data_IF_438266868770
#
_entry.id   IF_438266868770
#
_cell.length_a   1.000
_cell.length_b   1.000
_cell.length_c   1.000
_cell.angle_alpha   90.00
_cell.angle_beta   90.00
_cell.angle_gamma   90.00
#
_symmetry.space_group_name_H-M   'P 1'
#
loop_
_entity.id
_entity.type
_entity.pdbx_description
1 polymer ?
#
# COMPACT_ATOMS: atom_id res chain seq x y z
N UNK A 1 -32.42 14.55 9.43
CA UNK A 1 -32.11 13.53 10.65
C UNK A 1 -30.44 13.90 10.98
N UNK A 2 -30.10 13.70 11.82
CA UNK A 2 -29.03 13.85 12.77
C UNK A 2 -27.91 13.13 12.21
N UNK A 3 -26.64 13.54 12.26
CA UNK A 3 -25.41 12.30 11.51
C UNK A 3 -25.03 11.25 12.26
N UNK A 4 -25.47 11.17 13.59
CA UNK A 4 -25.59 9.81 14.31
C UNK A 4 -26.52 8.83 13.60
N UNK A 5 -27.68 9.53 13.34
CA UNK A 5 -29.25 8.37 13.20
C UNK A 5 -28.96 8.05 11.74
N UNK A 6 -27.81 8.77 10.57
CA UNK A 6 -27.44 8.55 9.27
C UNK A 6 -26.49 7.26 9.24
N UNK A 7 -25.23 7.42 10.65
CA UNK A 7 -24.30 6.65 10.73
C UNK A 7 -25.10 5.35 11.05
N UNK A 8 -26.05 5.31 12.03
CA UNK A 8 -26.63 4.32 12.63
C UNK A 8 -27.57 3.42 11.70
N UNK A 9 -28.24 4.09 10.19
CA UNK A 9 -29.39 3.26 9.61
C UNK A 9 -28.74 2.04 9.09
N UNK A 10 -29.77 1.14 9.16
CA UNK A 10 -29.88 -0.14 8.33
C UNK A 10 -28.85 -0.18 7.22
N UNK A 11 -29.22 0.37 6.21
CA UNK A 11 -28.56 0.37 4.90
C UNK A 11 -26.96 0.81 5.23
N UNK A 12 -26.72 2.41 5.62
CA UNK A 12 -25.43 2.44 6.33
C UNK A 12 -24.18 1.21 6.72
N UNK A 13 -25.03 0.40 7.86
CA UNK A 13 -24.41 -0.53 8.64
C UNK A 13 -24.29 -1.41 7.45
N UNK A 14 -25.29 -1.83 6.93
CA UNK A 14 -25.28 -2.83 5.76
C UNK A 14 -24.23 -2.71 4.53
N UNK A 15 -24.29 -1.32 4.17
CA UNK A 15 -23.06 -1.17 3.33
C UNK A 15 -21.60 -0.99 4.05
N UNK A 16 -21.67 -0.82 4.95
CA UNK A 16 -20.24 -0.83 5.86
C UNK A 16 -19.79 -2.48 5.99
N UNK A 17 -20.79 -3.49 6.84
CA UNK A 17 -20.81 -4.81 6.73
C UNK A 17 -19.92 -5.57 5.34
N UNK A 18 -21.06 -5.06 3.96
CA UNK A 18 -20.17 -5.74 2.88
C UNK A 18 -18.73 -5.12 2.34
N UNK A 19 -18.48 -3.92 2.91
CA UNK A 19 -17.17 -3.57 2.53
C UNK A 19 -15.97 -3.99 3.51
N UNK A 20 -16.23 -4.45 4.74
CA UNK A 20 -15.29 -4.50 5.90
C UNK A 20 -15.16 -6.45 5.47
N UNK A 21 -16.16 -7.02 4.90
CA UNK A 21 -16.35 -8.59 5.02
C UNK A 21 -15.79 -8.79 4.00
N UNK A 22 -15.97 -7.97 3.05
CA UNK A 22 -15.19 -8.49 1.28
C UNK A 22 -13.86 -8.47 1.74
N UNK A 23 -13.16 -7.62 2.60
CA UNK A 23 -11.45 -7.82 2.64
C UNK A 23 -10.70 -8.80 3.33
N UNK A 24 -12.31 -9.69 4.37
CA UNK A 24 -11.54 -11.29 4.87
C UNK A 24 -10.48 -10.27 6.00
N UNK A 25 -10.39 -9.67 6.57
CA UNK A 25 -9.47 -9.13 7.80
C UNK A 25 -9.34 -10.33 8.89
N UNK A 26 -8.47 -10.32 9.63
CA UNK A 26 -7.94 -11.03 10.72
C UNK A 26 -9.18 -10.70 11.93
N UNK A 27 -9.21 -11.75 12.71
CA UNK A 27 -10.38 -11.35 13.62
C UNK A 27 -9.18 -10.22 14.86
N UNK A 28 -10.32 -9.66 15.93
CA UNK A 28 -9.85 -8.88 16.81
C UNK A 28 -9.83 -9.64 17.88
N UNK A 29 -9.69 -9.00 19.38
CA UNK A 29 -9.81 -9.71 20.56
C UNK A 29 -10.56 -10.71 21.12
N UNK A 30 -12.28 -10.85 20.05
CA UNK A 30 -13.54 -11.55 20.51
C UNK A 30 -12.90 -12.72 19.73
N UNK A 31 -11.70 -12.90 18.69
CA UNK A 31 -11.90 -13.83 17.70
C UNK A 31 -13.10 -14.30 16.61
N UNK A 32 -14.07 -13.45 16.79
CA UNK A 32 -14.69 -13.70 16.22
C UNK A 32 -14.16 -13.34 14.21
N UNK A 33 -14.80 -13.77 13.40
CA UNK A 33 -13.98 -13.98 12.19
C UNK A 33 -15.40 -13.01 11.75
N UNK A 34 -14.91 -12.45 10.30
CA UNK A 34 -15.68 -12.05 8.88
C UNK A 34 -16.80 -12.94 8.46
N UNK A 35 -16.76 -14.40 8.73
CA UNK A 35 -17.92 -15.43 8.37
C UNK A 35 -19.05 -15.16 9.22
N UNK A 36 -18.44 -15.13 10.69
CA UNK A 36 -19.33 -15.41 11.85
C UNK A 36 -20.09 -14.15 11.93
N UNK A 37 -19.76 -13.25 12.01
CA UNK A 37 -20.83 -11.44 12.05
C UNK A 37 -21.54 -11.37 11.73
N UNK A 38 -21.79 -11.98 10.57
CA UNK A 38 -22.88 -12.07 10.09
C UNK A 38 -23.84 -12.49 10.38
N UNK A 39 -24.25 -13.72 11.24
CA UNK A 39 -25.14 -14.45 11.96
C UNK A 39 -25.36 -14.17 13.06
N UNK A 40 -23.71 -13.27 14.03
CA UNK A 40 -24.66 -12.58 15.20
C UNK A 40 -25.10 -10.57 15.25
N UNK A 41 -24.92 -10.27 13.60
CA UNK A 41 -26.20 -8.80 13.40
C UNK A 41 -27.41 -9.28 13.53
N UNK A 42 -27.55 -11.05 12.80
CA UNK A 42 -28.97 -11.02 12.74
C UNK A 42 -29.53 -10.89 14.39
N UNK A 43 -29.10 -11.10 15.07
CA UNK A 43 -29.48 -11.35 16.33
C UNK A 43 -29.30 -10.14 17.13
N UNK A 44 -28.55 -9.46 17.06
CA UNK A 44 -27.91 -8.31 17.54
C UNK A 44 -27.76 -6.73 17.05
N UNK A 45 -28.09 -6.92 15.75
CA UNK A 45 -27.89 -5.57 14.93
C UNK A 45 -29.08 -4.81 15.39
N UNK A 46 -29.92 -4.76 16.20
CA UNK A 46 -31.06 -3.61 16.33
C UNK A 46 -30.44 -3.27 17.93
N UNK A 47 -29.93 -4.39 18.78
CA UNK A 47 -29.55 -3.58 19.60
C UNK A 47 -28.03 -3.02 19.55
N UNK A 48 -26.88 -3.29 18.65
CA UNK A 48 -26.09 -2.46 18.33
C UNK A 48 -26.76 -0.86 17.80
N UNK A 49 -27.60 -0.77 16.83
CA UNK A 49 -28.04 0.57 16.63
C UNK A 49 -28.93 1.66 17.66
N UNK A 50 -29.53 0.72 18.59
CA UNK A 50 -29.84 1.40 19.91
C UNK A 50 -28.27 1.75 20.34
N UNK A 51 -27.48 0.81 20.99
CA UNK A 51 -26.62 1.36 21.16
C UNK A 51 -25.38 2.77 21.12
N UNK A 52 -25.45 2.43 19.55
CA UNK A 52 -25.07 3.42 18.82
C UNK A 52 -25.95 5.10 19.35
N UNK A 53 -27.26 5.31 18.84
CA UNK A 53 -27.74 6.15 19.29
C UNK A 53 -28.43 6.67 20.88
N UNK A 54 -27.78 6.22 22.06
CA UNK A 54 -28.20 6.02 23.36
C UNK A 54 -26.89 6.57 23.76
N UNK A 55 -25.74 6.81 23.24
CA UNK A 55 -24.63 6.51 23.62
C UNK A 55 -23.93 5.44 24.22
N UNK A 56 -24.56 4.64 23.85
CA UNK A 56 -23.93 3.37 24.83
C UNK A 56 -22.91 2.44 24.63
N UNK A 57 -23.34 2.47 23.34
CA UNK A 57 -21.82 2.01 22.53
C UNK A 57 -20.33 2.05 22.49
N UNK A 58 -19.79 0.63 23.06
CA UNK A 58 -18.25 1.22 23.73
C UNK A 58 -17.26 0.17 22.62
N UNK A 59 -16.53 0.91 22.18
CA UNK A 59 -15.53 -0.02 21.58
C UNK A 59 -14.84 -1.31 22.26
N UNK A 60 -14.12 -2.36 21.40
CA UNK A 60 -12.98 -3.03 22.50
C UNK A 60 -12.13 -2.84 22.33
N UNK A 61 -11.18 -2.78 23.20
CA UNK A 61 -9.64 -2.69 22.95
C UNK A 61 -8.81 -3.27 21.20
N UNK A 62 -8.66 -2.71 21.04
CA UNK A 62 -7.91 -3.19 19.25
C UNK A 62 -6.86 -4.16 20.15
N UNK A 63 -6.61 -5.32 19.35
CA UNK A 63 -5.57 -6.59 19.45
C UNK A 63 -4.56 -5.98 19.22
N UNK A 64 -3.34 -6.06 19.67
CA UNK A 64 -1.60 -5.50 19.25
C UNK A 64 -1.40 -6.51 18.22
N UNK A 65 -0.68 -6.79 17.10
CA UNK A 65 0.02 -7.62 15.81
C UNK A 65 1.26 -6.61 15.88
N UNK A 66 2.50 -7.33 15.79
CA UNK A 66 4.14 -6.43 15.37
C UNK A 66 4.16 -6.96 14.02
N UNK A 67 4.50 -6.43 13.23
CA UNK A 67 4.96 -6.44 11.85
C UNK A 67 6.64 -5.69 11.64
N UNK A 68 7.59 -6.56 11.30
CA UNK A 68 8.71 -6.71 11.21
C UNK A 68 8.78 -5.36 9.74
N UNK A 69 9.51 -4.47 10.50
CA UNK A 69 10.16 -3.35 8.87
C UNK A 69 11.29 -4.05 8.37
N UNK A 70 11.23 -3.87 6.78
CA UNK A 70 12.27 -4.52 5.96
C UNK A 70 13.86 -3.80 6.74
N UNK A 71 13.85 -3.19 7.17
CA UNK A 71 14.89 -1.88 7.43
C UNK A 71 14.97 -1.86 9.07
N UNK A 72 14.89 -3.00 9.69
CA UNK A 72 14.79 -2.80 11.33
C UNK A 72 13.55 -2.86 12.02
N UNK A 73 13.54 -2.69 13.01
CA UNK A 73 12.39 -2.40 13.97
C UNK A 73 11.23 -3.27 13.55
N UNK A 74 9.85 -2.78 14.09
CA UNK A 74 8.93 -3.12 14.26
C UNK A 74 7.56 -2.23 13.53
N UNK A 75 6.35 -2.32 13.33
CA UNK A 75 5.19 -1.75 13.23
C UNK A 75 4.17 -2.15 13.96
N UNK A 76 3.76 -1.81 14.42
CA UNK A 76 2.97 -1.76 15.76
C UNK A 76 1.22 -1.72 15.12
N UNK A 77 0.35 -2.76 14.55
CA UNK A 77 -0.77 -2.78 14.15
C UNK A 77 -1.64 -3.09 15.50
N UNK A 78 -2.76 -2.35 15.30
CA UNK A 78 -4.09 -2.78 16.11
C UNK A 78 -5.34 -3.46 15.40
N UNK A 79 -5.38 -4.33 15.73
CA UNK A 79 -7.10 -5.10 14.93
C UNK A 79 -7.91 -4.58 15.64
N UNK A 80 -9.09 -3.74 15.61
CA UNK A 80 -10.01 -3.61 15.75
C UNK A 80 -11.21 -5.18 16.02
N UNK A 81 -12.33 -5.47 16.53
CA UNK A 81 -13.15 -6.35 16.79
C UNK A 81 -13.88 -6.33 14.99
N UNK A 82 -14.06 -7.41 14.21
CA UNK A 82 -15.38 -7.02 13.22
C UNK A 82 -16.47 -6.10 13.75
N UNK A 83 -17.20 -6.27 14.17
CA UNK A 83 -18.19 -5.34 14.70
C UNK A 83 -17.75 -3.95 15.01
N UNK A 84 -16.52 -3.63 14.98
CA UNK A 84 -15.83 -2.70 15.91
C UNK A 84 -15.39 -1.83 14.52
N UNK A 85 -14.50 -2.56 13.47
CA UNK A 85 -14.85 -2.03 11.99
C UNK A 85 -15.87 -1.60 11.33
N UNK A 86 -17.29 -2.91 11.42
CA UNK A 86 -18.33 -1.88 10.57
C UNK A 86 -18.64 -0.91 11.21
N UNK A 87 -18.98 -0.54 12.53
CA UNK A 87 -19.30 0.73 12.90
C UNK A 87 -18.13 1.67 12.39
N UNK A 88 -16.95 1.61 13.11
CA UNK A 88 -16.02 2.54 11.79
C UNK A 88 -16.09 3.10 10.83
N UNK A 89 -16.61 1.82 9.98
CA UNK A 89 -16.44 1.96 8.25
C UNK A 89 -17.82 2.83 7.95
N UNK A 90 -19.04 2.12 9.20
CA UNK A 90 -20.06 3.08 9.04
C UNK A 90 -19.99 5.05 8.99
N UNK A 91 -19.24 5.09 10.11
CA UNK A 91 -18.60 6.62 10.65
C UNK A 91 -17.69 7.13 9.46
N UNK A 92 -17.11 6.43 8.30
CA UNK A 92 -15.78 6.65 7.85
C UNK A 92 -17.30 6.80 6.26
N UNK A 93 -18.05 6.87 5.81
CA UNK A 93 -18.97 6.36 4.69
C UNK A 93 -19.85 7.89 4.84
N UNK A 94 -20.11 8.06 6.06
CA UNK A 94 -20.74 9.61 6.61
C UNK A 94 -20.24 10.43 6.84
N UNK A 95 -18.61 10.68 7.47
CA UNK A 95 -17.88 11.71 7.21
C UNK A 95 -16.79 12.42 6.15
N UNK A 96 -16.76 11.00 5.33
CA UNK A 96 -15.61 11.45 4.77
C UNK A 96 -16.66 12.62 3.41
N UNK A 97 -18.07 12.57 3.26
CA UNK A 97 -18.32 13.46 2.09
C UNK A 97 -18.45 14.73 2.90
N UNK A 98 -18.61 14.92 4.42
CA UNK A 98 -18.33 16.04 5.04
C UNK A 98 -17.26 16.85 4.87
N UNK A 99 -16.04 15.89 5.29
CA UNK A 99 -14.57 16.90 4.98
C UNK A 99 -13.94 16.49 3.81
N UNK A 100 -14.29 15.98 2.91
CA UNK A 100 -13.83 15.66 1.82
C UNK A 100 -13.29 16.83 0.95
N UNK A 101 -13.92 17.78 0.92
CA UNK A 101 -14.82 19.66 0.05
C UNK A 101 -13.34 20.44 1.10
N UNK A 102 -13.08 20.41 2.12
CA UNK A 102 -12.22 20.85 3.35
C UNK A 102 -10.83 20.55 2.87
N UNK A 103 -10.62 19.31 2.15
CA UNK A 103 -9.09 18.98 1.79
C UNK A 103 -8.70 19.55 0.94
N UNK A 104 -7.13 20.24 1.05
CA UNK A 104 -6.15 20.20 0.38
C UNK A 104 -6.20 19.72 -0.89
N UNK A 105 -5.97 20.29 -2.41
CA UNK A 105 -6.11 19.70 -3.73
C UNK A 105 -4.50 19.05 -3.85
N UNK A 106 -3.68 19.11 -2.94
CA UNK A 106 -2.33 18.57 -2.85
C UNK A 106 -2.41 17.42 -2.14
N UNK A 107 -3.30 17.33 -1.24
CA UNK A 107 -3.32 15.79 -0.47
C UNK A 107 -3.99 14.73 -1.22
N UNK A 108 -2.83 13.62 -1.55
CA UNK A 108 -3.78 12.30 -2.37
C UNK A 108 -3.62 11.12 -1.52
N UNK A 109 -3.19 11.07 -0.19
CA UNK A 109 -3.18 9.65 0.00
C UNK A 109 -5.06 9.67 0.77
N UNK A 110 -5.41 7.87 1.41
CA UNK A 110 -6.55 7.81 1.89
C UNK A 110 -7.83 8.23 1.02
N UNK A 111 -7.97 8.94 0.01
CA UNK A 111 -8.93 9.81 -0.31
C UNK A 111 -9.58 9.33 -1.45
N UNK A 112 -11.39 9.71 -1.43
CA UNK A 112 -11.46 8.71 -2.76
C UNK A 112 -11.10 9.75 -4.37
N UNK A 113 -11.15 8.64 -5.12
CA UNK A 113 -10.49 9.01 -6.83
C UNK A 113 -9.14 9.55 -6.77
N UNK A 114 -8.31 9.45 -5.66
CA UNK A 114 -6.97 10.27 -5.30
C UNK A 114 -6.08 8.82 -5.56
N UNK A 115 -4.79 8.61 -6.10
CA UNK A 115 -3.52 7.71 -6.47
C UNK A 115 -2.30 8.27 -6.06
N UNK A 116 -1.55 7.68 -5.68
CA UNK A 116 -0.31 7.49 -5.74
C UNK A 116 0.47 8.29 -6.78
N UNK A 117 -0.19 7.81 -7.94
CA UNK A 117 -0.05 8.01 -9.31
C UNK A 117 0.10 9.73 -9.49
N UNK A 118 -1.18 10.26 -8.83
CA UNK A 118 -1.41 11.48 -8.66
C UNK A 118 -0.70 12.53 -8.04
N UNK A 119 0.00 12.11 -7.05
CA UNK A 119 0.75 12.21 -6.35
C UNK A 119 2.51 12.97 -6.96
N UNK A 120 2.75 11.47 -7.92
CA UNK A 120 3.87 11.82 -8.60
C UNK A 120 3.78 12.63 -10.01
N UNK A 121 2.57 12.71 -10.59
CA UNK A 121 2.71 13.91 -11.59
C UNK A 121 2.46 14.92 -11.01
N UNK A 122 2.24 15.65 -9.50
CA UNK A 122 2.40 16.87 -8.92
C UNK A 122 3.48 17.00 -8.70
N UNK A 123 4.16 16.09 -8.14
CA UNK A 123 5.76 16.09 -8.03
C UNK A 123 6.60 16.48 -9.36
N UNK A 124 6.52 15.84 -10.74
CA UNK A 124 6.94 15.62 -11.79
C UNK A 124 6.55 17.27 -12.20
N UNK A 125 5.50 17.58 -12.29
CA UNK A 125 4.91 18.95 -12.94
C UNK A 125 6.17 20.17 -12.08
N UNK A 126 6.08 19.83 -10.81
CA UNK A 126 6.53 21.19 -10.25
C UNK A 126 8.11 20.87 -10.13
N UNK A 127 8.80 19.86 -10.29
CA UNK A 127 10.06 19.50 -10.30
C UNK A 127 10.69 20.17 -12.00
N UNK A 128 10.14 19.66 -13.14
CA UNK A 128 9.57 20.54 -14.53
C UNK A 128 9.44 22.12 -14.51
N UNK A 129 8.89 22.63 -13.43
CA UNK A 129 8.42 23.82 -13.06
C UNK A 129 9.90 24.70 -12.71
N UNK A 130 11.03 24.35 -12.37
CA UNK A 130 12.13 24.00 -11.91
C UNK A 130 12.04 24.19 -10.49
N UNK A 131 11.16 23.77 -9.84
CA UNK A 131 10.78 23.67 -8.12
C UNK A 131 12.04 22.35 -7.49
N UNK A 132 13.26 22.38 -8.08
CA UNK A 132 14.01 21.46 -7.49
C UNK A 132 14.88 21.72 -6.17
N UNK A 133 14.63 21.99 -5.16
CA UNK A 133 15.16 21.91 -3.87
C UNK A 133 13.89 21.12 -3.43
N UNK A 134 13.80 20.56 -2.30
CA UNK A 134 13.01 19.49 -2.02
C UNK A 134 12.84 19.40 -0.72
N UNK A 135 12.19 20.05 0.64
CA UNK A 135 11.89 19.41 1.72
C UNK A 135 11.33 17.85 1.69
N UNK A 136 11.56 16.82 2.27
CA UNK A 136 11.19 15.81 2.20
C UNK A 136 11.02 15.62 3.63
N UNK A 137 9.95 15.58 4.13
CA UNK A 137 9.60 15.23 5.71
C UNK A 137 8.74 14.30 5.85
N UNK A 138 9.42 14.13 6.94
CA UNK A 138 9.25 12.48 7.71
C UNK A 138 8.66 12.66 9.24
N UNK A 139 7.18 12.58 9.35
CA UNK A 139 6.64 12.52 10.83
C UNK A 139 7.31 11.04 11.65
N UNK A 140 7.45 11.27 12.75
CA UNK A 140 8.02 10.25 13.74
C UNK A 140 6.66 9.67 14.55
N UNK A 141 6.58 8.28 13.82
CA UNK A 141 4.99 7.81 14.31
C UNK A 141 4.07 8.37 14.44
N UNK A 142 4.00 8.88 13.42
CA UNK A 142 2.71 10.13 13.24
C UNK A 142 1.10 9.22 14.32
N UNK A 143 0.78 8.24 13.47
CA UNK A 143 -0.18 7.45 14.13
C UNK A 143 -0.41 6.75 15.73
N UNK A 144 1.05 7.13 16.08
CA UNK A 144 0.86 6.96 17.92
C UNK A 144 1.32 8.32 18.16
N UNK A 145 1.19 9.56 17.53
CA UNK A 145 1.68 10.89 18.17
C UNK A 145 0.53 11.60 17.99
N UNK A 146 -0.73 11.47 17.75
CA UNK A 146 -1.83 12.55 17.35
C UNK A 146 -2.16 12.75 18.40
N UNK A 147 -2.37 14.00 18.90
CA UNK A 147 -3.22 14.48 19.71
C UNK A 147 -4.25 14.58 20.01
N UNK A 148 -5.22 13.43 20.63
CA UNK A 148 -6.58 13.01 20.78
C UNK A 148 -7.43 14.33 20.82
N UNK A 149 -7.32 15.03 21.95
CA UNK A 149 -8.15 16.20 22.01
C UNK A 149 -8.67 17.43 20.72
N UNK A 150 -7.34 17.58 20.57
CA UNK A 150 -6.89 18.48 19.16
C UNK A 150 -7.89 17.86 18.05
N UNK A 151 -7.80 16.79 17.87
CA UNK A 151 -8.19 15.95 16.70
C UNK A 151 -9.44 15.76 17.09
N UNK A 152 -10.28 15.90 17.97
CA UNK A 152 -11.86 15.37 18.56
C UNK A 152 -12.35 17.22 18.26
N UNK A 153 -11.44 18.06 18.68
CA UNK A 153 -12.07 19.80 18.48
C UNK A 153 -12.22 19.77 16.91
N UNK A 154 -11.29 19.35 16.24
CA UNK A 154 -11.10 19.96 14.79
C UNK A 154 -12.51 18.84 14.08
N UNK A 155 -12.52 17.51 14.61
CA UNK A 155 -13.89 16.81 14.24
C UNK A 155 -15.26 17.54 14.53
N UNK A 156 -15.22 18.03 15.54
CA UNK A 156 -16.64 18.13 16.37
C UNK A 156 -16.82 19.92 15.68
N UNK A 157 -16.03 20.53 15.16
CA UNK A 157 -16.14 21.75 14.73
C UNK A 157 -16.45 21.65 13.14
N UNK A 158 -16.25 20.50 12.23
CA UNK A 158 -16.87 20.40 10.69
C UNK A 158 -17.99 19.40 11.08
N UNK A 159 -18.15 18.15 11.64
CA UNK A 159 -19.34 17.47 11.73
C UNK A 159 -20.44 18.17 12.52
N UNK A 160 -20.56 18.79 13.69
CA UNK A 160 -21.31 19.92 14.48
C UNK A 160 -22.55 18.71 14.81
N UNK A 161 -21.83 17.06 15.15
CA UNK A 161 -22.63 16.35 16.27
C UNK A 161 -22.01 15.93 16.87
N UNK A 162 -22.67 16.15 18.42
CA UNK A 162 -21.56 16.14 19.70
C UNK A 162 -21.82 14.54 19.64
N UNK A 163 -22.78 13.70 19.23
CA UNK A 163 -23.07 12.28 19.45
C UNK A 163 -21.94 11.27 18.25
N UNK A 164 -21.85 11.79 17.34
CA UNK A 164 -20.63 11.53 16.55
C UNK A 164 -19.37 11.68 17.04
N UNK A 165 -19.12 12.62 17.37
CA UNK A 165 -17.74 13.07 18.25
C UNK A 165 -17.45 12.27 19.04
N UNK A 166 -18.38 12.39 20.23
CA UNK A 166 -18.28 11.30 21.19
C UNK A 166 -17.87 10.14 20.57
N UNK A 167 -18.74 9.28 19.92
CA UNK A 167 -18.27 7.88 19.40
C UNK A 167 -16.96 7.69 18.81
N UNK A 168 -16.64 8.92 17.78
CA UNK A 168 -14.90 8.80 17.16
C UNK A 168 -13.94 9.28 18.44
N UNK A 169 -14.52 9.97 19.61
CA UNK A 169 -13.98 9.84 20.79
C UNK A 169 -13.31 8.45 21.88
N UNK A 170 -14.41 8.00 21.45
CA UNK A 170 -14.64 6.41 22.29
C UNK A 170 -13.40 5.66 21.42
N UNK A 171 -13.41 5.40 20.44
CA UNK A 171 -12.32 4.76 19.40
C UNK A 171 -11.49 4.95 19.39
N UNK A 172 -11.08 6.22 19.47
CA UNK A 172 -9.56 6.73 20.25
C UNK A 172 -9.08 5.74 21.57
N UNK A 173 -10.06 6.17 22.60
CA UNK A 173 -10.12 5.69 23.58
C UNK A 173 -10.44 4.33 24.25
N UNK A 174 -10.31 3.48 23.10
CA UNK A 174 -11.04 2.36 23.50
C UNK A 174 -9.70 1.01 24.03
N UNK A 175 -8.65 1.84 23.60
CA UNK A 175 -7.34 0.99 24.80
C UNK A 175 -6.62 0.00 23.46
N UNK A 176 -4.96 -0.65 23.56
CA UNK A 176 -4.81 -1.56 23.19
C UNK A 176 -5.00 -3.21 24.24
N UNK A 177 -5.12 -3.99 23.47
CA UNK A 177 -4.43 -5.43 24.17
C UNK A 177 -3.19 -5.96 23.51
N UNK A 178 -2.15 -6.14 24.52
CA UNK A 178 -1.02 -6.41 24.47
C UNK A 178 -0.30 -7.58 25.15
N UNK A 179 -0.60 -8.68 24.45
CA UNK A 179 -0.04 -10.16 25.32
C UNK A 179 -1.31 -10.30 26.20
N UNK A 180 -2.41 -10.16 26.38
CA UNK A 180 -3.76 -10.48 27.30
C UNK A 180 -3.34 -8.90 28.36
N UNK A 181 -2.68 -7.92 28.40
CA UNK A 181 -2.80 -6.75 29.55
C UNK A 181 -3.34 -5.94 28.31
N UNK A 182 -4.07 -4.96 29.27
CA UNK A 182 -5.10 -3.79 28.52
C UNK A 182 -4.14 -2.77 29.01
N UNK A 183 -3.52 -1.78 27.94
CA UNK A 183 -3.38 -0.82 27.84
C UNK A 183 -4.27 0.76 27.64
N UNK A 184 -4.26 1.65 28.37
CA UNK A 184 -4.80 2.47 27.97
C UNK A 184 -3.79 3.50 26.56
N UNK A 185 -4.66 4.23 25.65
CA UNK A 185 -4.75 4.91 24.36
C UNK A 185 -4.85 6.80 25.19
N UNK A 186 -4.32 7.40 25.31
CA UNK A 186 -4.05 8.45 25.39
C UNK A 186 -3.35 9.44 24.49
N UNK A 187 -2.81 9.18 24.13
CA UNK A 187 -2.58 9.73 22.57
C UNK A 187 -2.37 8.55 21.19
N UNK A 188 -2.88 9.66 19.93
CA UNK A 188 -2.38 8.50 18.75
C UNK A 188 -3.96 7.57 17.97
N UNK A 189 -4.00 7.79 17.39
CA UNK A 189 -5.05 6.71 16.26
C UNK A 189 -4.30 5.33 16.24
N UNK A 190 -5.59 4.20 16.58
CA UNK A 190 -4.77 2.62 16.74
C UNK A 190 -4.60 2.76 15.11
N UNK A 191 -3.44 1.90 14.60
CA UNK A 191 -2.79 1.82 13.46
C UNK A 191 -3.85 0.68 12.93
N UNK A 192 -4.40 0.49 12.22
CA UNK A 192 -5.20 -0.58 11.54
C UNK A 192 -6.58 -0.42 11.42
N UNK A 193 -7.27 0.23 11.89
CA UNK A 193 -9.03 0.53 12.02
C UNK A 193 -9.54 1.35 11.25
N UNK A 194 -10.69 1.30 10.61
CA UNK A 194 -11.06 1.89 8.90
C UNK A 194 -11.25 3.38 9.11
N UNK A 195 -11.54 3.96 10.70
CA UNK A 195 -11.26 5.08 10.72
C UNK A 195 -10.30 6.08 11.09
N UNK A 196 -8.79 5.75 11.15
CA UNK A 196 -7.78 6.06 11.12
C UNK A 196 -7.16 6.88 10.24
N UNK A 197 -7.28 6.27 8.90
CA UNK A 197 -6.98 7.17 7.47
C UNK A 197 -7.60 8.27 7.26
N UNK A 198 -8.64 8.62 7.65
CA UNK A 198 -9.52 9.39 7.61
C UNK A 198 -9.56 10.49 8.42
N UNK A 199 -8.92 10.47 10.05
CA UNK A 199 -9.15 11.00 11.16
C UNK A 199 -7.42 11.39 10.79
N UNK A 200 -6.48 10.69 10.27
CA UNK A 200 -5.19 11.39 9.87
C UNK A 200 -5.25 12.10 8.53
N UNK A 201 -5.81 12.34 7.63
CA UNK A 201 -6.25 13.51 6.92
C UNK A 201 -6.57 14.59 7.61
N UNK A 202 -8.16 14.33 7.99
CA UNK A 202 -8.44 15.51 8.88
C UNK A 202 -6.97 15.99 9.81
N UNK A 203 -6.49 15.33 10.67
CA UNK A 203 -5.72 16.30 11.56
C UNK A 203 -4.43 16.92 10.79
N UNK A 204 -3.94 16.24 9.69
CA UNK A 204 -3.12 16.57 8.74
C UNK A 204 -3.10 18.01 7.61
N UNK A 205 -4.59 18.19 6.98
CA UNK A 205 -5.32 18.84 6.83
C UNK A 205 -5.00 20.25 7.60
N UNK A 206 -4.64 20.79 8.85
CA UNK A 206 -4.13 21.54 9.20
C UNK A 206 -2.84 21.99 8.73
N UNK A 207 -1.64 21.36 8.62
CA UNK A 207 -0.59 21.57 7.95
C UNK A 207 -0.65 21.97 6.45
N UNK A 208 -1.44 21.09 5.62
CA UNK A 208 -2.17 21.78 4.15
C UNK A 208 -2.66 22.89 4.06
N UNK A 209 -2.90 23.29 5.30
CA UNK A 209 -3.90 25.48 5.15
C UNK A 209 -2.64 25.91 5.46
N UNK A 210 -1.74 25.51 6.16
CA UNK A 210 -0.34 26.45 6.78
C UNK A 210 0.18 26.55 5.53
N UNK A 211 0.47 25.48 4.47
CA UNK A 211 1.46 25.15 3.48
C UNK A 211 0.63 26.81 2.33
N UNK A 212 -0.93 26.49 2.14
CA UNK A 212 -1.30 26.82 1.41
C UNK A 212 -1.53 28.47 1.46
N UNK A 213 -1.29 28.54 2.48
CA UNK A 213 -1.60 30.16 3.40
C UNK A 213 -0.29 31.13 3.05
N UNK A 214 0.85 30.30 3.02
CA UNK A 214 2.36 30.18 3.04
C UNK A 214 2.70 30.44 1.78
N UNK A 215 1.42 29.77 0.70
CA UNK A 215 1.23 29.80 -0.81
C UNK A 215 2.78 28.80 -1.49
N UNK A 216 3.07 27.87 -0.37
CA UNK A 216 3.87 26.69 -1.09
C UNK A 216 3.93 25.66 -1.40
N UNK A 217 4.65 25.21 -2.61
CA UNK A 217 4.12 23.96 -3.40
C UNK A 217 4.40 22.73 -2.88
N UNK A 218 3.51 21.88 -2.83
CA UNK A 218 3.74 20.66 -1.87
C UNK A 218 2.75 19.66 -2.78
N UNK A 219 3.35 18.43 -2.07
CA UNK A 219 2.57 16.76 -2.64
C UNK A 219 2.35 16.15 -0.95
N UNK A 220 1.23 15.90 -0.84
CA UNK A 220 1.09 14.90 0.16
C UNK A 220 0.42 13.61 0.14
N UNK A 221 0.86 12.72 0.79
CA UNK A 221 0.34 11.32 0.11
C UNK A 221 0.44 10.81 2.07
N UNK A 222 -1.02 10.82 2.77
CA UNK A 222 -1.11 10.57 3.89
C UNK A 222 0.05 11.17 4.97
N UNK A 223 0.68 10.09 5.79
CA UNK A 223 2.02 10.85 6.50
C UNK A 223 2.96 11.48 5.32
N UNK A 224 3.73 11.36 4.61
CA UNK A 224 5.02 11.45 4.08
C UNK A 224 4.26 12.81 3.40
N UNK A 225 5.15 13.73 3.55
CA UNK A 225 5.12 15.34 2.77
C UNK A 225 6.25 16.14 2.01
N UNK A 226 6.11 16.13 0.70
CA UNK A 226 7.13 16.60 0.05
C UNK A 226 7.00 18.34 -0.25
N UNK A 227 7.39 19.58 0.19
CA UNK A 227 7.64 20.59 -0.30
C UNK A 227 8.50 21.20 -1.07
N UNK A 228 8.09 22.05 -2.46
CA UNK A 228 8.68 22.18 -3.64
C UNK A 228 9.51 23.82 -3.16
N UNK A 229 10.83 24.17 -3.75
CA UNK A 229 11.51 25.17 -3.52
C UNK A 229 12.13 25.67 -4.54
N UNK A 230 12.56 26.92 -5.27
CA UNK A 230 13.53 26.67 -6.06
C UNK A 230 14.92 27.19 -5.78
N UNK A 231 15.11 27.74 -4.77
CA UNK A 231 16.49 27.94 -3.44
C UNK A 231 16.61 26.92 -2.55
N UNK A 232 18.39 26.70 -2.28
CA UNK A 232 18.11 26.24 -1.37
C UNK A 232 18.18 26.87 0.03
N UNK A 233 18.62 27.99 0.08
CA UNK A 233 17.91 29.03 1.06
C UNK A 233 16.46 28.74 1.84
N UNK A 234 16.22 29.26 0.73
CA UNK A 234 14.28 28.89 1.00
C UNK A 234 13.93 27.51 1.50
N UNK A 235 14.45 26.77 0.79
CA UNK A 235 14.91 24.91 1.23
C UNK A 235 14.84 25.41 3.10
N UNK A 236 16.27 25.85 3.41
CA UNK A 236 16.36 25.80 4.68
C UNK A 236 15.31 26.25 5.24
N UNK A 237 14.97 27.59 5.21
CA UNK A 237 13.83 28.51 5.88
C UNK A 237 12.69 28.25 6.12
N UNK A 238 12.00 27.26 5.03
CA UNK A 238 10.85 26.26 4.95
C UNK A 238 11.13 25.82 5.78
N UNK A 239 12.10 24.86 5.82
CA UNK A 239 11.81 23.24 6.50
C UNK A 239 11.69 23.78 8.00
N UNK A 240 12.48 25.12 8.39
CA UNK A 240 12.79 25.25 9.44
C UNK A 240 11.37 25.74 10.36
N UNK A 241 11.03 26.41 9.53
CA UNK A 241 9.63 27.10 10.09
C UNK A 241 8.54 26.45 10.02
N UNK A 242 8.52 25.26 9.46
CA UNK A 242 7.40 23.95 9.06
C UNK A 242 7.38 23.39 9.96
N UNK A 243 8.79 22.84 10.69
CA UNK A 243 9.41 22.06 11.48
C UNK A 243 8.61 22.78 13.15
N UNK A 244 9.10 24.05 12.84
CA UNK A 244 8.09 24.62 14.02
C UNK A 244 6.99 24.36 14.63
N UNK A 245 6.63 25.03 13.02
CA UNK A 245 4.79 24.59 13.31
C UNK A 245 4.28 23.44 13.35
N UNK A 246 5.09 22.24 13.24
CA UNK A 246 4.49 20.68 12.93
C UNK A 246 4.58 20.75 14.96
N UNK A 247 5.86 20.88 15.62
CA UNK A 247 6.20 20.68 17.15
C UNK A 247 5.26 21.83 17.97
N UNK A 248 5.29 23.08 17.56
CA UNK A 248 4.60 24.39 18.43
C UNK A 248 2.96 24.04 18.16
N UNK A 249 2.50 23.90 16.96
CA UNK A 249 1.15 23.25 16.80
C UNK A 249 0.37 23.15 16.91
N UNK A 250 1.07 21.67 16.02
CA UNK A 250 0.23 20.18 15.53
C UNK A 250 0.63 19.23 16.92
N UNK A 251 1.87 19.59 17.72
CA UNK A 251 2.52 19.14 18.97
C UNK A 251 2.20 17.72 18.36
N UNK A 252 3.30 17.80 17.09
CA UNK A 252 3.51 16.29 16.15
C UNK A 252 5.48 16.41 16.40
N UNK A 253 5.71 15.06 16.07
CA UNK A 253 7.24 15.02 16.31
C UNK A 253 8.06 14.30 14.69
N UNK A 254 8.76 15.67 14.20
CA UNK A 254 9.08 15.36 12.96
C UNK A 254 10.43 14.67 13.51
N UNK A 255 10.83 13.56 12.50
CA UNK A 255 11.98 12.53 12.52
C UNK A 255 12.78 13.55 11.97
N UNK A 256 13.86 13.97 12.25
CA UNK A 256 15.23 14.77 12.42
C UNK A 256 16.31 13.83 11.44
N UNK A 257 15.89 12.08 11.91
CA UNK A 257 17.28 11.76 10.66
C UNK A 257 16.68 11.39 9.70
N UNK A 258 15.64 11.36 9.21
CA UNK A 258 15.11 10.96 8.08
C UNK A 258 14.50 12.67 6.97
N UNK A 259 14.14 13.40 7.66
CA UNK A 259 13.59 15.08 7.27
C UNK A 259 15.38 15.55 6.69
N UNK A 260 15.04 15.84 5.70
CA UNK A 260 16.24 16.45 4.94
C UNK A 260 15.85 17.46 3.45
N UNK A 261 16.80 18.15 3.34
CA UNK A 261 16.77 18.97 2.09
C UNK A 261 17.19 17.87 0.57
N UNK A 262 16.70 17.39 -0.40
CA UNK A 262 17.10 17.24 -1.18
C UNK A 262 17.27 17.93 -2.77
N UNK A 263 17.82 17.40 -3.94
CA UNK A 263 17.54 17.23 -5.36
C UNK A 263 16.27 16.27 -5.75
N UNK A 264 15.94 16.74 -6.69
CA UNK A 264 15.21 14.94 -7.22
C UNK A 264 15.44 13.96 -7.53
N UNK A 265 16.97 13.99 -8.29
CA UNK A 265 17.72 12.88 -8.24
C UNK A 265 17.71 12.05 -7.64
N UNK A 266 17.94 12.59 -6.30
CA UNK A 266 18.06 12.00 -4.72
C UNK A 266 17.17 11.71 -4.18
N UNK A 267 15.80 12.37 -4.46
CA UNK A 267 14.48 12.23 -3.58
C UNK A 267 13.58 10.49 -4.26
N UNK A 268 13.49 10.09 -2.68
CA UNK A 268 12.88 8.80 -3.01
C UNK A 268 11.12 9.12 -2.41
N UNK A 269 10.15 9.35 -3.44
CA UNK A 269 8.82 9.38 -2.66
C UNK A 269 7.79 7.99 -3.23
N UNK A 270 7.16 8.43 -2.40
CA UNK A 270 5.69 6.91 -2.72
C UNK A 270 6.58 5.50 -3.70
N UNK A 271 7.84 5.02 -3.26
CA UNK A 271 8.36 4.26 -3.72
C UNK A 271 9.14 4.45 -5.05
N UNK A 272 9.25 5.47 -6.05
CA UNK A 272 9.54 6.13 -6.95
C UNK A 272 10.75 6.74 -6.88
N UNK A 273 11.78 7.14 -7.51
CA UNK A 273 12.72 8.06 -7.69
C UNK A 273 12.74 8.84 -9.21
N UNK A 274 13.53 10.09 -9.70
CA UNK A 274 13.46 11.08 -10.90
C UNK A 274 15.00 10.80 -11.61
N UNK A 275 14.68 11.01 -12.60
CA UNK A 275 15.86 11.37 -13.43
C UNK A 275 15.77 12.31 -14.06
N UNK A 276 16.83 12.79 -15.12
CA UNK A 276 16.49 14.18 -15.44
C UNK A 276 17.02 13.77 -17.03
N UNK A 277 16.18 13.15 -18.01
CA UNK A 277 16.36 12.78 -19.71
C UNK A 277 16.50 14.04 -20.11
N UNK A 278 16.67 14.16 -21.77
CA UNK A 278 16.87 15.59 -22.69
C UNK A 278 15.48 16.60 -22.57
N UNK A 279 14.14 15.67 -22.52
CA UNK A 279 12.60 16.20 -22.68
C UNK A 279 12.39 16.77 -21.09
N UNK A 280 13.11 16.50 -20.04
CA UNK A 280 12.92 17.23 -18.68
C UNK A 280 13.28 15.67 -17.74
N UNK A 281 12.33 16.11 -16.80
CA UNK A 281 12.05 15.38 -15.22
C UNK A 281 11.15 14.14 -15.72
N UNK A 282 11.80 12.51 -15.51
CA UNK A 282 10.69 11.74 -15.57
C UNK A 282 10.94 10.41 -14.02
N UNK A 283 10.03 10.35 -13.87
CA UNK A 283 9.69 9.10 -12.64
C UNK A 283 10.25 7.84 -13.06
N UNK A 284 10.86 7.18 -12.19
CA UNK A 284 11.19 5.92 -12.38
C UNK A 284 10.57 5.00 -10.86
N UNK A 285 10.89 3.76 -11.13
CA UNK A 285 10.65 2.68 -9.86
C UNK A 285 11.67 2.72 -9.10
N UNK A 286 12.12 3.12 -7.59
CA UNK A 286 12.88 3.49 -6.68
C UNK A 286 14.14 1.81 -7.24
N UNK A 287 15.13 1.60 -7.20
CA UNK A 287 16.24 0.35 -6.92
C UNK A 287 15.84 -0.43 -6.21
N UNK A 288 15.14 -0.15 -4.71
CA UNK A 288 14.92 -0.83 -3.66
C UNK A 288 13.69 -1.68 -3.86
N UNK A 289 12.79 -0.78 -4.27
CA UNK A 289 11.08 -1.43 -5.30
C UNK A 289 11.24 -2.30 -5.39
N UNK A 290 12.14 -2.41 -7.14
CA UNK A 290 12.68 -3.54 -7.68
C UNK A 290 13.03 -4.46 -7.43
N UNK A 291 14.33 -4.31 -6.31
CA UNK A 291 14.78 -5.84 -5.66
C UNK A 291 13.93 -6.22 -4.83
N UNK A 292 12.75 -5.62 -4.32
CA UNK A 292 11.59 -6.49 -3.54
C UNK A 292 10.82 -7.10 -4.22
N UNK A 293 10.20 -6.93 -5.67
CA UNK A 293 9.65 -7.58 -6.84
C UNK A 293 10.98 -8.70 -7.08
N UNK A 294 11.76 -8.63 -7.43
CA UNK A 294 13.10 -9.62 -7.56
C UNK A 294 12.92 -11.09 -6.92
N UNK A 295 12.96 -10.26 -5.33
CA UNK A 295 12.79 -11.57 -4.32
C UNK A 295 11.51 -11.92 -4.55
N UNK A 296 11.13 -11.86 -4.04
CA UNK A 296 9.31 -11.93 -4.35
C UNK A 296 9.21 -13.02 -5.36
N UNK A 297 9.43 -12.64 -7.07
CA UNK A 297 9.79 -13.78 -7.85
C UNK A 297 10.64 -14.83 -7.98
N UNK A 298 11.52 -14.22 -6.66
CA UNK A 298 12.56 -15.53 -6.64
C UNK A 298 12.16 -16.63 -5.30
N UNK A 299 11.44 -16.50 -5.21
CA UNK A 299 10.78 -17.02 -3.92
C UNK A 299 9.44 -17.86 -4.53
N UNK A 300 8.98 -17.55 -5.77
CA UNK A 300 7.56 -18.25 -6.33
C UNK A 300 8.10 -18.84 -7.73
N UNK A 301 9.80 -18.60 -7.95
CA UNK A 301 10.39 -19.39 -8.68
C UNK A 301 11.16 -20.35 -7.81
N UNK A 302 10.87 -20.81 -6.81
CA UNK A 302 11.89 -22.00 -6.33
C UNK A 302 11.95 -23.30 -6.72
N UNK A 303 12.62 -23.75 -7.06
CA UNK A 303 12.89 -24.86 -7.57
C UNK A 303 12.32 -26.55 -6.69
N UNK A 304 12.44 -25.89 -5.78
CA UNK A 304 11.91 -27.01 -4.44
C UNK A 304 10.07 -26.69 -3.86
N UNK A 305 9.64 -25.95 -4.61
CA UNK A 305 8.44 -25.46 -4.54
C UNK A 305 8.05 -26.34 -5.19
N UNK A 306 7.22 -27.24 -4.52
CA UNK A 306 6.56 -28.28 -5.36
C UNK A 306 4.67 -28.03 -5.31
N UNK A 307 4.57 -27.18 -6.52
CA UNK A 307 3.59 -27.12 -7.11
C UNK A 307 3.28 -27.05 -8.10
N UNK A 308 2.32 -26.91 -8.93
CA UNK A 308 1.92 -26.82 -10.53
C UNK A 308 2.12 -25.65 -11.17
N UNK A 309 2.91 -25.89 -12.04
CA UNK A 309 3.48 -24.94 -12.87
C UNK A 309 2.35 -23.81 -13.34
N UNK A 310 0.76 -24.16 -13.70
CA UNK A 310 -0.37 -23.12 -13.97
C UNK A 310 -0.66 -22.41 -12.64
N UNK A 311 -0.62 -23.12 -11.17
CA UNK A 311 -0.87 -21.70 -10.07
C UNK A 311 0.46 -21.60 -9.81
N UNK A 312 1.51 -21.58 -10.01
CA UNK A 312 2.93 -20.83 -10.10
C UNK A 312 2.98 -19.88 -10.80
N UNK A 313 2.61 -19.63 -12.53
CA UNK A 313 2.20 -19.16 -13.80
C UNK A 313 1.19 -17.77 -12.97
N UNK A 314 0.21 -18.26 -12.30
CA UNK A 314 -1.13 -17.87 -12.02
C UNK A 314 -0.16 -16.55 -10.84
N UNK A 315 0.02 -17.00 -9.69
CA UNK A 315 0.86 -16.29 -8.98
C UNK A 315 1.86 -15.10 -8.80
N UNK A 316 2.89 -15.56 -9.99
CA UNK A 316 3.85 -15.02 -10.77
C UNK A 316 2.80 -13.37 -11.41
N UNK A 317 2.35 -13.88 -12.31
CA UNK A 317 1.66 -13.15 -13.16
C UNK A 317 0.22 -11.91 -12.48
N UNK A 318 -0.31 -12.66 -10.96
CA UNK A 318 -1.05 -11.55 -10.17
C UNK A 318 0.53 -10.37 -9.80
N UNK A 319 1.57 -11.12 -9.40
CA UNK A 319 2.62 -10.24 -8.65
C UNK A 319 3.17 -8.94 -9.79
N UNK A 320 3.29 -9.62 -11.03
CA UNK A 320 3.77 -8.69 -12.16
C UNK A 320 2.30 -7.62 -12.25
N UNK A 321 1.73 -8.05 -12.69
CA UNK A 321 0.35 -7.12 -12.54
C UNK A 321 0.37 -5.73 -11.97
N UNK A 322 0.24 -6.40 -10.56
CA UNK A 322 -0.21 -5.46 -9.39
C UNK A 322 1.13 -4.64 -9.50
N UNK A 323 2.52 -4.96 -9.08
CA UNK A 323 3.71 -3.94 -9.71
C UNK A 323 3.59 -3.12 -11.17
N UNK A 324 3.71 -3.55 -12.27
CA UNK A 324 3.26 -2.61 -13.10
C UNK A 324 2.51 -1.80 -12.99
N UNK A 325 0.91 -2.29 -12.59
CA UNK A 325 0.08 -1.02 -12.30
C UNK A 325 0.31 0.05 -11.59
N UNK A 326 1.10 -0.40 -10.18
CA UNK A 326 1.54 0.70 -9.53
C UNK A 326 2.56 1.18 -9.97
N UNK A 327 3.71 1.03 -10.88
CA UNK A 327 4.52 1.52 -11.64
C UNK A 327 4.00 2.14 -13.18
N UNK A 328 2.99 1.92 -13.76
CA UNK A 328 3.00 2.40 -14.60
C UNK A 328 3.47 3.64 -15.98
N UNK A 329 3.28 4.85 -14.53
CA UNK A 329 3.44 6.10 -14.98
C UNK A 329 5.17 6.41 -15.21
N UNK A 330 6.13 5.34 -14.88
CA UNK A 330 7.19 5.25 -14.75
C UNK A 330 7.41 5.03 -15.61
N UNK A 331 9.01 5.43 -16.71
CA UNK A 331 9.85 5.27 -17.67
C UNK A 331 10.87 3.87 -17.02
N UNK A 332 10.32 2.64 -17.67
CA UNK A 332 10.80 1.22 -17.15
C UNK A 332 11.20 0.31 -18.05
N UNK A 333 10.99 0.55 -19.21
CA UNK A 333 10.90 -0.04 -20.61
C UNK A 333 12.17 -1.54 -20.50
N UNK A 334 13.37 -0.51 -20.19
CA UNK A 334 14.34 -1.46 -20.27
C UNK A 334 14.60 -2.25 -19.15
N UNK A 335 13.99 -1.91 -17.98
CA UNK A 335 14.51 -3.02 -17.15
C UNK A 335 13.37 -4.29 -17.01
N UNK A 336 12.17 -3.70 -17.35
CA UNK A 336 10.97 -4.62 -17.67
C UNK A 336 11.48 -5.84 -18.60
N UNK A 337 11.90 -5.10 -19.88
CA UNK A 337 12.36 -5.79 -20.84
C UNK A 337 13.46 -7.21 -20.57
N UNK A 338 14.62 -6.30 -19.44
CA UNK A 338 15.26 -7.68 -19.13
C UNK A 338 14.90 -8.43 -18.20
N UNK A 339 14.07 -8.20 -17.03
CA UNK A 339 13.32 -8.93 -16.10
C UNK A 339 12.18 -9.98 -16.69
N UNK A 340 11.78 -9.57 -17.82
CA UNK A 340 10.94 -10.68 -18.63
C UNK A 340 11.75 -11.47 -19.30
N UNK A 341 13.06 -11.46 -19.79
CA UNK A 341 14.03 -12.26 -20.07
C UNK A 341 14.03 -13.19 -18.92
N UNK A 342 14.58 -12.80 -18.01
CA UNK A 342 14.87 -13.51 -16.74
C UNK A 342 13.84 -14.59 -16.08
N UNK A 343 12.52 -13.81 -16.27
CA UNK A 343 11.41 -14.84 -15.72
C UNK A 343 11.40 -15.96 -16.80
N UNK A 344 11.36 -15.96 -17.67
CA UNK A 344 11.29 -16.71 -19.04
C UNK A 344 12.24 -17.56 -18.93
N UNK A 345 13.36 -17.54 -18.97
CA UNK A 345 14.67 -18.41 -18.72
C UNK A 345 14.41 -18.68 -16.99
N UNK A 346 13.84 -18.56 -16.10
CA UNK A 346 13.61 -19.16 -14.99
C UNK A 346 12.80 -20.11 -14.59
N UNK A 347 11.65 -19.78 -15.37
CA UNK A 347 10.46 -20.53 -16.06
C UNK A 347 11.19 -21.98 -16.52
N UNK A 348 11.89 -21.72 -17.49
CA UNK A 348 12.73 -23.41 -18.43
C UNK A 348 13.11 -23.54 -17.21
N UNK A 349 14.14 -23.12 -15.96
CA UNK A 349 14.92 -24.15 -15.11
C UNK A 349 13.97 -24.99 -14.39
N UNK A 350 12.70 -24.41 -14.05
CA UNK A 350 11.68 -25.17 -13.34
C UNK A 350 10.71 -25.97 -13.75
N UNK A 351 10.65 -25.83 -15.02
CA UNK A 351 9.82 -26.79 -15.75
C UNK A 351 11.06 -28.06 -16.13
N UNK A 352 12.68 -27.77 -16.46
CA UNK A 352 13.31 -28.57 -16.67
C UNK A 352 13.98 -29.57 -15.29
N UNK A 353 13.88 -28.59 -14.30
CA UNK A 353 13.49 -29.40 -13.03
C UNK A 353 12.78 -30.29 -12.55
N UNK A 354 11.55 -30.28 -12.93
CA UNK A 354 10.56 -31.25 -12.89
C UNK A 354 10.14 -32.34 -13.60
N UNK A 355 10.84 -32.24 -14.63
CA UNK A 355 11.01 -33.09 -15.50
C UNK A 355 12.42 -34.51 -14.88
N UNK A 356 12.30 -34.88 -13.60
CA UNK A 356 13.13 -35.38 -12.81
C UNK A 356 14.19 -36.79 -13.18
N UNK A 357 14.02 -37.32 -14.32
CA UNK A 357 14.23 -38.56 -14.64
C UNK A 357 14.63 -38.03 -15.87
N UNK A 358 15.94 -38.78 -16.95
CA UNK A 358 16.86 -38.50 -17.96
C UNK A 358 15.16 -39.05 -18.87
N UNK A 359 15.03 -40.19 -19.23
CA UNK A 359 13.74 -40.60 -19.77
C UNK A 359 12.68 -39.54 -19.73
N UNK A 360 12.02 -38.88 -19.06
CA UNK A 360 10.82 -38.14 -18.98
C UNK A 360 11.23 -36.83 -19.57
N UNK A 361 12.64 -36.12 -19.50
CA UNK A 361 13.04 -35.15 -20.42
C UNK A 361 12.93 -35.73 -21.38
N UNK A 362 13.22 -36.46 -22.20
CA UNK A 362 13.86 -36.36 -23.60
C UNK A 362 11.94 -37.07 -24.18
N UNK A 363 11.41 -37.74 -24.17
CA UNK A 363 9.79 -38.03 -23.55
C UNK A 363 9.05 -36.83 -23.86
N UNK A 364 9.37 -35.58 -22.56
CA UNK A 364 9.01 -34.25 -22.77
C UNK A 364 8.99 -33.57 -24.11
N UNK A 365 10.94 -33.39 -24.29
CA UNK A 365 11.38 -32.79 -25.40
C UNK A 365 10.45 -33.08 -26.66
N UNK A 366 10.46 -34.63 -26.71
CA UNK A 366 9.80 -35.54 -28.54
C UNK A 366 8.38 -34.72 -28.39
N UNK A 367 7.78 -34.90 -27.20
CA UNK A 367 6.35 -34.19 -27.08
C UNK A 367 6.45 -33.01 -27.74
N UNK A 368 7.19 -32.08 -27.03
CA UNK A 368 7.41 -30.64 -27.60
C UNK A 368 7.97 -30.68 -28.86
N UNK A 369 8.18 -31.59 -29.94
CA UNK A 369 8.26 -31.57 -31.22
C UNK A 369 9.96 -30.71 -31.03
N UNK A 370 10.98 -31.60 -30.58
CA UNK A 370 12.16 -31.60 -30.18
C UNK A 370 12.51 -32.99 -30.91
N UNK A 371 13.73 -33.07 -32.02
CA UNK A 371 14.23 -34.18 -32.31
C UNK A 371 14.69 -35.62 -31.51
N UNK A 372 14.80 -36.57 -31.31
CA UNK A 372 14.97 -37.57 -30.19
C UNK A 372 16.52 -37.15 -29.85
N UNK A 373 17.51 -37.63 -30.92
CA UNK A 373 18.69 -37.82 -30.36
C UNK A 373 19.03 -36.47 -29.80
N UNK A 374 18.95 -35.09 -30.54
CA UNK A 374 19.03 -33.95 -29.66
C UNK A 374 18.23 -33.83 -28.62
N UNK A 375 17.01 -34.31 -28.01
CA UNK A 375 16.81 -34.45 -26.85
C UNK A 375 17.56 -35.40 -25.88
N UNK A 376 18.23 -36.21 -26.43
CA UNK A 376 19.11 -36.95 -26.00
C UNK A 376 20.50 -36.42 -25.03
N UNK A 377 20.78 -35.84 -26.22
CA UNK A 377 22.19 -35.20 -26.59
C UNK A 377 21.94 -33.70 -24.86
N UNK A 378 21.30 -33.21 -25.17
CA UNK A 378 20.61 -32.46 -24.22
C UNK A 378 20.49 -32.60 -22.77
N UNK A 379 19.71 -33.81 -22.66
CA UNK A 379 19.58 -34.40 -21.42
C UNK A 379 20.67 -35.38 -20.93
N UNK A 380 21.35 -35.70 -21.27
CA UNK A 380 23.25 -36.20 -20.87
C UNK A 380 23.94 -34.82 -20.58
N UNK A 381 23.70 -33.55 -21.14
CA UNK A 381 24.82 -32.60 -20.87
C UNK A 381 24.39 -32.70 -18.94
N UNK A 382 25.90 -32.53 -18.89
CA UNK A 382 26.22 -32.86 -17.44
C UNK A 382 26.28 -30.92 -17.11
N UNK A 383 26.25 -29.98 -17.77
CA UNK A 383 26.37 -28.33 -17.11
C UNK A 383 24.90 -28.17 -16.31
N UNK A 384 25.16 -27.35 -15.67
CA UNK A 384 23.97 -26.76 -14.96
C UNK A 384 22.82 -26.28 -15.25
N UNK A 385 21.71 -26.58 -14.51
CA UNK A 385 20.65 -25.96 -14.87
C UNK A 385 19.93 -24.54 -15.66
N UNK A 386 21.23 -23.57 -15.31
CA UNK A 386 21.03 -22.38 -15.95
C UNK A 386 21.00 -22.72 -17.44
N UNK A 387 22.96 -23.26 -18.23
CA UNK A 387 23.33 -23.55 -19.23
C UNK A 387 22.69 -24.25 -19.93
N UNK A 388 21.53 -24.89 -19.51
CA UNK A 388 20.37 -25.72 -20.19
C UNK A 388 19.51 -24.68 -20.56
N UNK A 389 18.78 -24.69 -19.56
CA UNK A 389 17.67 -23.35 -20.02
C UNK A 389 17.77 -21.92 -21.28
N UNK A 390 18.86 -21.74 -21.29
CA UNK A 390 19.61 -20.79 -22.84
C UNK A 390 19.93 -21.55 -23.86
N UNK A 391 19.63 -23.09 -23.76
CA UNK A 391 19.70 -23.89 -24.80
C UNK A 391 18.90 -23.68 -26.25
N UNK A 392 19.70 -23.30 -27.47
CA UNK A 392 18.77 -23.60 -28.60
C UNK A 392 17.46 -23.89 -27.93
N UNK A 393 17.28 -25.29 -27.76
CA UNK A 393 16.86 -26.80 -27.89
C UNK A 393 15.68 -26.74 -26.81
N UNK A 394 16.09 -25.98 -25.22
CA UNK A 394 15.17 -25.63 -24.47
C UNK A 394 14.30 -24.78 -24.48
N UNK A 395 14.63 -23.67 -25.39
CA UNK A 395 14.34 -22.32 -25.69
C UNK A 395 12.71 -22.85 -27.08
N UNK A 396 13.48 -23.62 -28.04
CA UNK A 396 12.35 -24.14 -29.11
C UNK A 396 11.51 -24.62 -28.63
N UNK A 397 11.46 -25.76 -27.87
CA UNK A 397 11.17 -26.38 -26.34
C UNK A 397 10.11 -26.01 -25.52
N UNK A 398 10.39 -24.91 -24.91
CA UNK A 398 9.63 -24.36 -23.94
C UNK A 398 9.88 -22.45 -24.66
N UNK A 399 9.37 -22.36 -25.82
CA UNK A 399 9.62 -21.36 -26.52
C UNK A 399 8.45 -19.71 -25.76
N UNK A 400 8.80 -18.99 -25.93
CA UNK A 400 7.86 -17.57 -25.14
C UNK A 400 6.33 -17.47 -25.82
N UNK A 401 6.08 -18.12 -26.82
CA UNK A 401 4.61 -18.51 -27.08
C UNK A 401 4.03 -19.33 -26.07
N UNK A 402 4.71 -20.85 -26.08
CA UNK A 402 3.80 -22.06 -24.88
C UNK A 402 3.75 -21.19 -23.63
N UNK A 403 4.77 -20.31 -23.29
CA UNK A 403 4.68 -20.24 -21.85
C UNK A 403 3.77 -19.03 -21.75
N UNK A 404 3.65 -17.78 -23.03
CA UNK A 404 2.60 -17.24 -22.81
C UNK A 404 1.06 -17.80 -23.04
N UNK A 405 0.76 -19.21 -24.11
CA UNK A 405 -0.55 -19.33 -23.69
C UNK A 405 -0.55 -20.17 -22.37
N UNK A 406 0.08 -20.73 -21.89
CA UNK A 406 0.24 -21.24 -20.29
C UNK A 406 -0.39 -19.78 -19.33
N UNK A 407 -0.48 -18.86 -19.74
CA UNK A 407 -1.04 -17.51 -18.64
C UNK A 407 0.32 -17.38 -18.73
N UNK A 408 1.48 -17.26 -18.92
CA UNK A 408 2.40 -16.54 -17.93
C UNK A 408 2.83 -14.97 -18.66
N UNK A 409 1.98 -13.92 -17.83
CA UNK A 409 2.45 -12.72 -18.05
C UNK A 409 4.01 -12.55 -18.86
N UNK A 410 3.90 -11.72 -20.22
CA UNK A 410 4.70 -11.05 -20.97
C UNK A 410 5.19 -9.33 -20.17
N UNK A 411 5.75 -9.03 -19.28
CA UNK A 411 6.03 -8.34 -18.30
C UNK A 411 6.10 -6.51 -19.21
N UNK A 412 6.96 -6.63 -20.30
CA UNK A 412 7.03 -5.55 -21.55
C UNK A 412 5.99 -5.78 -22.26
N UNK A 413 5.00 -6.68 -22.81
CA UNK A 413 3.89 -6.24 -23.32
C UNK A 413 3.30 -5.19 -22.69
N UNK A 414 2.42 -5.86 -20.99
CA UNK A 414 1.69 -5.82 -20.40
C UNK A 414 1.98 -4.59 -20.31
N UNK A 415 3.19 -4.04 -19.69
CA UNK A 415 3.60 -2.36 -19.49
C UNK A 415 3.35 -1.44 -20.46
N UNK A 416 3.78 -2.10 -22.02
CA UNK A 416 2.97 -1.05 -23.30
C UNK A 416 1.73 -0.98 -23.49
N UNK A 417 1.12 -1.31 -23.03
CA UNK A 417 -0.58 -1.79 -23.02
C UNK A 417 -0.77 -0.60 -22.13
N UNK A 418 -0.45 -0.69 -21.10
CA UNK A 418 -0.73 -0.13 -19.68
C UNK A 418 -0.55 1.17 -19.81
N UNK A 419 0.61 1.90 -20.68
CA UNK A 419 1.33 3.00 -20.83
C UNK A 419 0.59 3.67 -22.38
N UNK A 420 -0.10 2.70 -22.78
CA UNK A 420 -0.46 3.30 -24.08
C UNK A 420 -1.92 3.86 -24.07
#
# INVERSE_FOLDING_TARGET
MRLIEEIASKDNLNQAFLQVTRNKGASGIDNMTCDEVKDYLKVHGQDLINQILSREYQPLPVRRVEIPKPNGGVRKLGIPTVVDRIVQQAIVQKLSPIFEPTFSEYSYGFRPKRRCQDAIDRTLELINQGYEWIVDLDLEKFFDNVPQDKLIRIVDNVAKDSDVTALVHKFLKAGVMVNGHFEETNLGTPQGGNLSPLLSNIYLNELDKELERRQLHFARYADDCVIFVKTKFSAERVMKNIVTFIETKLKLKVNASKTHITRPSNLKYLGFSFWKSADGWKAKPHDESFIKLFRKLKILLKRSWSVENDYRIEKISQVLRGWINYYRKSSMKNKIARLGEWLRNAMRVVIWKQWKVSQKRIEALVRLKIDREEAKGLTFCRRGYQFISHSCVVQRAISNSRLKKRGLLDPLEYYLKEVA
#
